data_IF_627494123650
#
_entry.id   IF_627494123650
#
_cell.length_a   1.000
_cell.length_b   1.000
_cell.length_c   1.000
_cell.angle_alpha   90.00
_cell.angle_beta   90.00
_cell.angle_gamma   90.00
#
_symmetry.space_group_name_H-M   'P 1'
#
loop_
_entity.id
_entity.type
_entity.pdbx_description
1 polymer ?
#
# COMPACT_ATOMS: atom_id res chain seq x y z
N UNK A 1 -12.04 22.92 -2.21
CA UNK A 1 -13.17 22.14 -1.70
C UNK A 1 -13.77 21.66 -0.53
N UNK A 2 -14.88 21.45 0.31
CA UNK A 2 -14.64 21.19 1.43
C UNK A 2 -14.92 19.52 1.68
N UNK A 3 -13.85 19.08 2.41
CA UNK A 3 -13.91 17.67 2.88
C UNK A 3 -14.47 17.55 3.59
N UNK A 4 -15.42 16.12 3.78
CA UNK A 4 -16.39 15.97 5.03
C UNK A 4 -15.47 15.34 5.99
N UNK A 5 -15.73 15.76 7.20
CA UNK A 5 -14.84 14.93 8.21
C UNK A 5 -15.08 13.06 8.36
N UNK A 6 -14.53 12.53 9.20
CA UNK A 6 -14.05 10.77 9.26
C UNK A 6 -15.68 10.93 9.76
N UNK A 7 -16.17 11.36 10.76
CA UNK A 7 -17.69 10.98 11.11
C UNK A 7 -18.48 11.22 10.35
N UNK A 8 -18.74 12.43 9.38
CA UNK A 8 -19.47 12.25 8.34
C UNK A 8 -19.64 11.23 7.02
N UNK A 9 -18.10 10.76 6.85
CA UNK A 9 -17.93 9.76 5.86
C UNK A 9 -18.39 8.27 6.79
N UNK A 10 -18.51 8.11 7.98
CA UNK A 10 -18.65 7.03 8.95
C UNK A 10 -20.39 6.66 9.10
N UNK A 11 -20.73 7.81 9.07
CA UNK A 11 -21.80 8.24 8.78
C UNK A 11 -22.67 7.89 7.40
N UNK A 12 -22.15 8.14 6.61
CA UNK A 12 -22.55 7.64 4.76
C UNK A 12 -22.00 6.50 4.53
N UNK A 13 -21.36 6.01 4.99
CA UNK A 13 -21.36 4.37 4.77
C UNK A 13 -22.22 3.48 5.22
N UNK A 14 -22.48 4.11 6.59
CA UNK A 14 -22.73 2.87 7.85
C UNK A 14 -24.85 2.97 6.70
N UNK A 15 -25.53 3.53 5.99
CA UNK A 15 -26.17 3.67 5.52
C UNK A 15 -26.25 2.96 4.07
N UNK A 16 -25.09 2.49 3.58
CA UNK A 16 -25.45 1.98 2.15
C UNK A 16 -24.97 0.32 2.65
N UNK A 17 -25.72 -0.36 1.38
CA UNK A 17 -25.34 -1.29 1.17
C UNK A 17 -24.53 -2.20 0.78
N UNK A 18 -24.28 -3.64 0.96
CA UNK A 18 -22.73 -4.14 1.12
C UNK A 18 -22.28 -4.17 -0.63
N UNK A 19 -23.21 -3.51 -1.33
CA UNK A 19 -22.82 -3.91 -2.55
C UNK A 19 -22.29 -2.18 -3.23
N UNK A 20 -22.85 -1.00 -2.90
CA UNK A 20 -22.32 -0.21 -3.04
C UNK A 20 -20.72 0.14 -2.15
N UNK A 21 -20.49 -0.56 -1.08
CA UNK A 21 -19.72 -0.46 -0.26
C UNK A 21 -18.54 -0.64 -1.19
N UNK A 22 -18.89 -1.90 -1.47
CA UNK A 22 -17.55 -2.89 -2.62
C UNK A 22 -17.56 -1.91 -3.44
N UNK A 23 -18.38 -1.52 -4.47
CA UNK A 23 -18.07 -0.49 -5.47
C UNK A 23 -17.45 0.40 -4.89
N UNK A 24 -17.07 1.34 -4.03
CA UNK A 24 -16.55 2.26 -3.20
C UNK A 24 -14.89 2.34 -3.07
N UNK A 25 -15.13 1.11 -2.26
CA UNK A 25 -13.29 0.65 -2.26
C UNK A 25 -12.59 -0.15 -3.54
N UNK A 26 -13.51 -0.78 -4.31
CA UNK A 26 -12.88 -1.03 -5.82
C UNK A 26 -12.72 0.69 -6.22
N UNK A 27 -13.56 1.59 -6.74
CA UNK A 27 -13.36 2.56 -7.23
C UNK A 27 -11.80 3.50 -6.48
N UNK A 28 -11.48 3.52 -5.05
CA UNK A 28 -10.33 3.88 -4.56
C UNK A 28 -9.28 3.54 -4.83
N UNK A 29 -9.51 2.22 -5.06
CA UNK A 29 -8.25 1.00 -5.11
C UNK A 29 -7.97 1.66 -6.40
N UNK A 30 -8.47 1.63 -7.53
CA UNK A 30 -8.71 1.57 -9.07
C UNK A 30 -7.74 3.27 -9.13
N UNK A 31 -8.09 3.85 -8.18
CA UNK A 31 -7.74 5.36 -8.30
C UNK A 31 -6.40 5.97 -7.75
N UNK A 32 -5.68 5.18 -6.74
CA UNK A 32 -4.90 5.37 -6.25
C UNK A 32 -3.98 4.36 -5.84
N UNK A 33 -2.77 4.33 -6.35
CA UNK A 33 -2.07 3.01 -5.62
C UNK A 33 -2.02 2.68 -4.22
N UNK A 34 -1.49 3.42 -3.51
CA UNK A 34 -1.71 3.21 -2.02
C UNK A 34 -2.72 2.51 -1.83
N UNK A 35 -3.80 3.22 -2.02
CA UNK A 35 -5.21 2.36 -1.58
C UNK A 35 -5.33 0.95 -2.02
N UNK A 36 -4.94 0.93 -2.93
CA UNK A 36 -4.47 -0.76 -3.66
C UNK A 36 -3.86 -1.58 -2.50
N UNK A 37 -2.54 -0.96 -2.45
CA UNK A 37 -1.80 -2.00 -1.09
C UNK A 37 -1.91 -1.76 -0.41
N UNK A 38 -2.88 -0.29 0.35
CA UNK A 38 -3.42 -1.06 1.64
C UNK A 38 -4.65 -2.00 1.95
N UNK A 39 -5.69 -1.85 0.83
CA UNK A 39 -6.19 -3.25 0.88
C UNK A 39 -5.96 -4.39 0.57
N UNK A 40 -4.68 -4.60 0.16
CA UNK A 40 -4.36 -5.69 -0.73
C UNK A 40 -3.90 -6.67 1.13
N UNK A 41 -2.88 -5.91 1.85
CA UNK A 41 -2.67 -5.52 3.22
C UNK A 41 -3.27 -6.12 3.97
N UNK A 42 -4.68 -5.41 4.38
CA UNK A 42 -5.73 -5.59 5.14
C UNK A 42 -6.73 -6.60 4.92
N UNK A 43 -6.65 -7.29 3.51
CA UNK A 43 -7.52 -8.29 3.44
C UNK A 43 -6.98 -9.61 3.02
N UNK A 44 -5.38 -9.73 3.07
CA UNK A 44 -4.81 -10.34 2.64
C UNK A 44 -3.55 -10.87 3.63
N UNK A 45 -2.81 -9.86 4.37
CA UNK A 45 -1.77 -10.06 4.89
C UNK A 45 -2.03 -9.90 6.17
N UNK A 46 -2.70 -8.84 6.59
CA UNK A 46 -3.40 -8.38 8.17
C UNK A 46 -3.45 -9.72 8.98
N UNK A 47 -3.43 -10.50 8.70
CA UNK A 47 -3.81 -11.93 9.15
C UNK A 47 -2.53 -12.47 10.03
N UNK A 48 -1.44 -12.16 9.43
CA UNK A 48 -0.09 -12.73 9.66
C UNK A 48 0.59 -11.91 9.56
N UNK A 49 0.91 -10.80 9.98
CA UNK A 49 1.98 -9.48 10.25
C UNK A 49 3.43 -9.80 10.16
N UNK A 50 3.52 -10.90 10.97
CA UNK A 50 5.09 -11.71 11.11
C UNK A 50 5.20 -12.09 10.04
N UNK A 51 4.55 -12.69 8.77
CA UNK A 51 5.07 -13.38 7.77
C UNK A 51 5.36 -12.32 6.84
N UNK A 52 4.45 -11.24 7.32
CA UNK A 52 4.53 -9.98 5.98
C UNK A 52 5.94 -8.95 6.02
N UNK A 53 5.83 -8.76 7.14
CA UNK A 53 7.24 -8.04 7.98
C UNK A 53 8.44 -9.21 7.35
N UNK A 54 8.53 -10.34 7.31
CA UNK A 54 9.71 -10.91 6.96
C UNK A 54 9.72 -10.73 5.52
N UNK A 55 8.44 -11.11 4.63
CA UNK A 55 8.71 -11.24 3.05
C UNK A 55 9.19 -9.56 2.52
N UNK A 56 8.36 -8.66 3.60
CA UNK A 56 9.03 -7.28 3.03
C UNK A 56 10.63 -7.11 3.26
N UNK A 57 11.11 -7.75 4.69
CA UNK A 57 12.52 -7.88 4.98
C UNK A 57 13.66 -8.21 3.34
N UNK A 58 12.74 -9.47 3.25
CA UNK A 58 13.50 -10.05 2.17
C UNK A 58 13.60 -9.65 0.82
N UNK A 59 12.65 -8.94 0.42
CA UNK A 59 12.53 -8.16 -0.43
C UNK A 59 13.35 -7.04 -0.66
N UNK A 60 13.42 -5.97 0.52
CA UNK A 60 14.70 -5.75 0.52
C UNK A 60 15.64 -6.33 0.39
N UNK A 61 16.40 -6.88 1.57
CA UNK A 61 17.34 -7.64 1.11
C UNK A 61 17.82 -7.89 -0.14
N UNK A 62 16.86 -8.15 -0.89
CA UNK A 62 16.97 -8.89 -2.54
C UNK A 62 17.31 -7.24 -3.12
N UNK A 63 16.81 -6.59 -3.01
CA UNK A 63 16.64 -5.11 -3.46
C UNK A 63 18.27 -4.49 -3.19
N UNK A 64 18.57 -4.16 -2.30
CA UNK A 64 19.78 -3.78 -1.50
C UNK A 64 20.92 -4.79 -2.33
N UNK A 65 20.45 -6.28 -2.11
CA UNK A 65 21.74 -6.97 -2.95
C UNK A 65 21.79 -6.34 -4.29
N UNK A 66 21.26 -6.14 -5.16
CA UNK A 66 20.90 -6.38 -6.29
C UNK A 66 21.63 -4.49 -6.53
N UNK A 67 21.67 -3.40 -5.71
CA UNK A 67 21.94 -2.49 -5.93
C UNK A 67 23.91 -3.15 -5.62
N UNK A 68 24.20 -3.71 -4.83
CA UNK A 68 25.71 -3.60 -3.92
C UNK A 68 26.40 -3.96 -5.72
N UNK A 69 26.14 -4.70 -6.75
CA UNK A 69 26.51 -4.95 -8.06
C UNK A 69 26.46 -3.98 -8.97
N UNK A 70 25.84 -2.90 -8.89
CA UNK A 70 25.89 -1.61 -9.12
C UNK A 70 26.76 -0.87 -8.65
N UNK A 71 28.04 -0.84 -9.04
CA UNK A 71 28.44 1.09 -9.04
C UNK A 71 29.79 1.69 -7.56
N UNK A 72 30.97 0.36 -7.60
CA UNK A 72 31.98 1.01 -7.63
C UNK A 72 32.74 2.03 -8.54
N UNK A 73 32.18 1.86 -9.75
CA UNK A 73 33.14 2.19 -11.25
C UNK A 73 32.02 3.35 -11.16
N UNK A 74 30.95 4.49 -11.08
CA UNK A 74 30.38 5.37 -11.12
C UNK A 74 30.27 6.37 -10.04
N UNK A 75 30.35 5.75 -8.99
CA UNK A 75 30.75 7.11 -7.58
C UNK A 75 31.90 7.33 -7.75
N UNK A 76 32.74 6.93 -8.51
CA UNK A 76 34.44 7.65 -8.86
C UNK A 76 34.05 8.76 -10.24
N UNK A 77 33.27 8.68 -10.24
CA UNK A 77 32.78 10.22 -11.73
C UNK A 77 31.83 10.99 -10.86
N UNK A 78 31.40 11.53 -9.95
CA UNK A 78 31.07 12.49 -8.96
C UNK A 78 31.48 13.23 -8.19
N UNK A 79 32.91 12.70 -8.00
CA UNK A 79 33.69 13.68 -7.08
C UNK A 79 34.67 14.33 -8.26
#
# INVERSE_FOLDING_TARGET
MVTATISEIKKAIAILDQEQVNALCLRLAKYKKDNKELLTYLLFEAHDEQAYVNTLKSELEEQFGALTNLNVYYVKKSI
#
